data_IF_478981803400
#
_entry.id   IF_478981803400
#
_cell.length_a   1.000
_cell.length_b   1.000
_cell.length_c   1.000
_cell.angle_alpha   90.00
_cell.angle_beta   90.00
_cell.angle_gamma   90.00
#
_symmetry.space_group_name_H-M   'P 1'
#
loop_
_entity.id
_entity.type
_entity.pdbx_description
1 polymer ?
#
# COMPACT_ATOMS: atom_id res chain seq x y z
N UNK A 1 26.48 3.93 6.58
CA UNK A 1 25.12 3.34 7.07
C UNK A 1 24.22 2.61 6.20
N UNK A 2 24.05 3.68 5.04
CA UNK A 2 22.94 3.01 3.97
C UNK A 2 23.20 1.59 3.35
N UNK A 3 24.28 1.41 3.40
CA UNK A 3 24.90 -0.16 2.84
C UNK A 3 25.35 -1.31 4.03
N UNK A 4 25.36 -0.53 4.81
CA UNK A 4 24.92 -1.57 6.01
C UNK A 4 23.76 -1.74 6.45
N UNK A 5 22.45 -0.79 6.56
CA UNK A 5 21.25 -1.49 6.47
C UNK A 5 20.82 -2.21 5.19
N UNK A 6 21.05 -1.71 4.12
CA UNK A 6 20.86 -2.92 3.14
C UNK A 6 21.56 -4.39 3.12
N UNK A 7 22.47 -4.48 3.61
CA UNK A 7 23.48 -5.51 4.18
C UNK A 7 22.49 -5.93 4.90
N UNK A 8 22.17 -5.79 6.49
CA UNK A 8 21.36 -6.67 7.09
C UNK A 8 19.57 -6.80 6.94
N UNK A 9 18.94 -5.52 5.86
CA UNK A 9 17.75 -5.74 5.21
C UNK A 9 18.23 -7.45 3.98
N UNK A 10 19.43 -7.66 3.09
CA UNK A 10 19.39 -8.59 2.45
C UNK A 10 19.07 -9.40 2.94
N UNK A 11 20.32 -9.70 4.17
CA UNK A 11 20.92 -11.08 5.23
C UNK A 11 19.55 -11.32 5.81
N UNK A 12 18.51 -11.18 5.98
CA UNK A 12 17.28 -11.00 6.73
C UNK A 12 16.33 -11.73 5.45
N UNK A 13 15.85 -11.11 4.62
CA UNK A 13 15.48 -12.11 3.41
C UNK A 13 15.78 -12.90 3.00
N UNK A 14 16.83 -13.29 2.99
CA UNK A 14 17.55 -14.28 2.13
C UNK A 14 17.47 -15.74 3.35
N UNK A 15 17.78 -14.79 4.49
CA UNK A 15 17.85 -16.35 5.71
C UNK A 15 16.49 -16.80 6.74
N UNK A 16 15.42 -15.92 5.80
CA UNK A 16 13.92 -15.88 6.24
C UNK A 16 13.34 -17.42 5.73
N UNK A 17 12.39 -18.16 6.43
CA UNK A 17 11.60 -19.24 6.31
C UNK A 17 10.44 -18.97 5.80
N UNK A 18 10.00 -18.91 4.69
CA UNK A 18 8.85 -18.35 4.06
C UNK A 18 7.62 -19.73 4.52
N UNK A 19 6.43 -19.18 5.53
CA UNK A 19 5.58 -19.86 5.30
C UNK A 19 4.72 -20.07 4.14
N UNK A 20 4.35 -21.47 3.34
CA UNK A 20 3.26 -21.34 2.27
C UNK A 20 1.79 -21.56 3.00
N UNK A 21 0.90 -20.67 2.19
CA UNK A 21 -0.41 -20.69 2.84
C UNK A 21 -1.41 -21.75 1.45
N UNK A 22 -2.69 -22.17 1.55
CA UNK A 22 -3.59 -22.65 0.79
C UNK A 22 -3.98 -21.32 -0.59
N UNK A 23 -4.44 -20.32 0.28
CA UNK A 23 -5.12 -19.25 -0.31
C UNK A 23 -3.59 -18.60 -1.02
N UNK A 24 -3.74 -17.77 -2.27
CA UNK A 24 -3.30 -17.55 -3.25
C UNK A 24 -3.14 -15.94 -2.40
N UNK A 25 -1.74 -15.90 -2.25
CA UNK A 25 -1.09 -14.82 -1.16
C UNK A 25 -0.38 -13.95 -1.97
N UNK A 26 -0.95 -12.53 -2.49
CA UNK A 26 -0.60 -11.79 -3.28
C UNK A 26 0.00 -10.72 -1.96
N UNK A 27 1.08 -10.43 -2.50
CA UNK A 27 1.79 -8.83 -1.65
C UNK A 27 1.35 -7.46 -2.72
N UNK A 28 1.00 -6.78 -2.04
CA UNK A 28 1.19 -5.08 -2.39
C UNK A 28 1.72 -4.52 -1.32
N UNK A 29 3.13 -4.02 -1.98
CA UNK A 29 4.44 -3.29 -1.52
C UNK A 29 4.79 -2.17 -2.08
N UNK A 30 6.08 -1.95 -1.72
CA UNK A 30 6.79 -0.56 -1.64
C UNK A 30 8.31 -0.78 -1.42
N UNK A 31 9.05 0.16 -2.25
CA UNK A 31 10.79 -0.58 -1.66
C UNK A 31 11.11 1.23 -1.32
N UNK A 32 10.00 2.31 -1.27
CA UNK A 32 10.32 3.26 -0.93
C UNK A 32 9.65 3.66 0.80
N UNK A 33 10.02 4.55 1.47
CA UNK A 33 9.42 5.05 2.66
C UNK A 33 8.69 5.70 2.04
N UNK A 34 6.90 6.13 2.16
CA UNK A 34 6.26 7.09 2.14
C UNK A 34 5.00 6.61 1.22
N UNK A 35 4.41 7.78 1.40
CA UNK A 35 3.13 7.32 0.18
C UNK A 35 3.40 7.03 -1.47
N UNK A 36 3.20 5.82 -1.96
CA UNK A 36 3.35 5.26 -3.04
C UNK A 36 1.99 5.00 -3.36
N UNK A 37 1.38 5.60 -3.07
CA UNK A 37 -0.31 4.45 -3.75
C UNK A 37 -0.57 3.54 -3.46
N UNK A 38 -0.11 2.60 -2.34
CA UNK A 38 -0.15 1.27 -1.70
C UNK A 38 -1.65 0.94 -1.60
N UNK A 39 -2.32 1.49 -0.22
CA UNK A 39 -3.33 1.37 -0.03
C UNK A 39 -4.34 1.47 -1.41
N UNK A 40 -4.64 2.48 -1.88
CA UNK A 40 -5.32 2.28 -3.19
C UNK A 40 -5.25 1.67 -4.31
N UNK A 41 -4.14 1.25 -4.45
CA UNK A 41 -3.64 -0.20 -5.31
C UNK A 41 -4.63 -1.30 -4.72
N UNK A 42 -4.21 -1.37 -3.28
CA UNK A 42 -4.78 -2.74 -2.61
C UNK A 42 -6.13 -2.93 -2.73
N UNK A 43 -7.07 -1.93 -2.45
CA UNK A 43 -8.71 -1.36 -2.77
C UNK A 43 -8.90 -2.02 -3.73
N UNK A 44 -8.32 -1.29 -4.83
CA UNK A 44 -8.30 -1.60 -6.24
C UNK A 44 -8.11 -2.83 -6.88
N UNK A 45 -7.49 -3.37 -6.39
CA UNK A 45 -6.81 -5.01 -6.53
C UNK A 45 -7.82 -5.82 -6.09
N UNK A 46 -8.51 -5.54 -4.69
CA UNK A 46 -9.68 -6.62 -3.88
C UNK A 46 -10.90 -6.08 -4.41
N UNK A 47 -11.20 -5.27 -4.85
CA UNK A 47 -12.77 -4.73 -5.43
C UNK A 47 -12.15 -5.63 -7.41
N UNK A 48 -11.48 -5.63 -7.66
CA UNK A 48 -10.95 -6.72 -8.65
C UNK A 48 -11.29 -7.52 -8.78
N UNK A 49 -10.98 -8.31 -7.78
CA UNK A 49 -10.91 -9.65 -7.18
C UNK A 49 -11.81 -10.29 -6.85
N UNK A 50 -12.53 -9.49 -6.40
CA UNK A 50 -14.44 -9.86 -6.02
C UNK A 50 -15.22 -9.71 -7.01
N UNK A 51 -15.53 -8.71 -8.23
CA UNK A 51 -15.93 -9.01 -9.31
C UNK A 51 -15.64 -10.21 -9.74
N UNK A 52 -14.96 -10.85 -10.08
CA UNK A 52 -14.47 -12.07 -10.38
C UNK A 52 -15.35 -13.17 -9.12
N UNK A 53 -15.86 -12.43 -8.37
CA UNK A 53 -16.52 -13.80 -7.64
C UNK A 53 -15.69 -14.48 -6.77
N UNK A 54 -14.54 -13.74 -6.37
CA UNK A 54 -13.51 -14.42 -5.59
C UNK A 54 -13.51 -13.44 -4.01
N UNK A 55 -13.79 -14.95 -3.22
CA UNK A 55 -13.12 -14.18 -1.40
C UNK A 55 -12.12 -13.85 -1.34
N UNK A 56 -11.99 -12.44 -1.26
CA UNK A 56 -10.69 -11.89 -1.04
C UNK A 56 -10.89 -11.07 0.58
N UNK A 57 -9.66 -11.12 1.14
CA UNK A 57 -9.24 -10.51 2.41
C UNK A 57 -7.84 -9.75 2.45
N UNK A 58 -7.90 -9.10 3.00
CA UNK A 58 -6.45 -8.07 2.95
C UNK A 58 -6.18 -8.62 4.74
N UNK A 59 -4.93 -8.58 4.54
CA UNK A 59 -3.80 -8.92 5.60
C UNK A 59 -2.85 -7.27 6.09
N UNK A 60 -3.08 -6.28 7.32
CA UNK A 60 -2.25 -5.70 7.59
C UNK A 60 -1.56 -5.74 8.64
N UNK A 61 -0.71 -4.84 8.79
CA UNK A 61 -0.02 -4.97 10.23
C UNK A 61 -0.15 -3.79 11.44
N UNK A 62 -1.66 -3.20 10.85
CA UNK A 62 -2.04 -2.01 11.43
C UNK A 62 -1.11 -1.07 12.47
N UNK A 63 -0.69 -0.70 11.28
CA UNK A 63 0.11 1.00 12.09
C UNK A 63 -0.33 1.62 12.78
N UNK A 64 0.77 2.42 13.84
CA UNK A 64 0.03 2.73 14.52
C UNK A 64 -1.39 2.55 15.60
N UNK A 65 -1.94 1.42 15.39
CA UNK A 65 -2.97 0.95 15.78
C UNK A 65 -2.44 0.33 17.12
N UNK A 66 -3.23 0.34 18.89
CA UNK A 66 -2.78 -0.31 19.74
C UNK A 66 -3.29 -1.52 20.34
N UNK A 67 -4.16 -2.06 19.42
CA UNK A 67 -4.74 -3.30 19.80
C UNK A 67 -3.50 -4.44 19.05
N UNK A 68 -3.30 -5.56 20.13
CA UNK A 68 -2.32 -6.63 20.05
C UNK A 68 -2.78 -7.78 19.53
N UNK A 69 -2.56 -9.13 18.86
CA UNK A 69 -2.68 -10.02 18.02
C UNK A 69 -3.54 -10.22 17.03
N UNK A 70 -4.48 -10.97 16.42
CA UNK A 70 -5.24 -11.13 15.20
C UNK A 70 -6.67 -10.98 15.42
N UNK A 71 -6.69 -9.94 14.62
CA UNK A 71 -8.77 -9.39 14.66
C UNK A 71 -9.19 -9.17 13.39
N UNK A 72 -10.47 -9.41 13.14
CA UNK A 72 -11.09 -9.31 12.07
C UNK A 72 -11.53 -7.22 12.28
N UNK A 73 -11.01 -6.65 11.46
CA UNK A 73 -11.71 -5.10 11.23
C UNK A 73 -13.39 -4.89 10.96
N UNK A 74 -13.48 -4.44 12.43
CA UNK A 74 -15.06 -3.51 11.71
C UNK A 74 -15.52 -2.52 12.18
N UNK A 75 -15.59 -1.85 10.94
CA UNK A 75 -15.56 -0.59 10.66
C UNK A 75 -16.42 0.18 11.91
N UNK A 76 -17.71 -0.40 11.80
CA UNK A 76 -18.51 0.02 12.80
C UNK A 76 -18.19 0.07 14.14
N UNK A 77 -17.33 -0.65 14.47
CA UNK A 77 -17.17 -0.67 15.98
C UNK A 77 -15.39 -0.26 16.78
N UNK A 78 -14.74 -0.68 15.43
CA UNK A 78 -13.22 0.15 16.07
C UNK A 78 -12.91 1.06 15.35
N UNK A 79 -11.93 2.28 16.06
CA UNK A 79 -11.35 3.09 15.53
C UNK A 79 -9.92 3.35 15.41
N UNK A 80 -9.45 4.11 14.80
CA UNK A 80 -8.09 4.45 14.16
C UNK A 80 -7.44 4.82 14.85
N UNK A 81 -7.40 5.00 15.73
CA UNK A 81 -6.31 4.73 17.04
C UNK A 81 -6.06 3.07 17.23
N UNK A 82 -7.19 2.54 17.24
CA UNK A 82 -7.09 1.36 17.69
C UNK A 82 -6.44 0.37 16.71
N UNK A 83 -7.11 0.49 15.24
CA UNK A 83 -6.49 -0.60 14.36
C UNK A 83 -5.78 -0.04 12.83
N UNK A 84 -5.42 1.25 13.19
CA UNK A 84 -4.30 2.22 12.83
C UNK A 84 -5.61 2.45 10.87
N UNK A 85 -5.26 3.70 10.56
CA UNK A 85 -5.87 4.14 9.52
C UNK A 85 -6.02 3.87 8.49
N UNK A 86 -5.24 3.07 7.87
CA UNK A 86 -5.28 2.45 6.47
C UNK A 86 -6.37 1.34 6.84
N UNK A 87 -5.92 0.08 7.43
CA UNK A 87 -6.91 -0.82 7.86
C UNK A 87 -8.12 -0.84 7.86
N UNK A 88 -9.14 0.81 8.34
CA UNK A 88 -9.94 0.80 8.91
C UNK A 88 -10.80 1.42 7.55
N UNK A 89 -10.22 1.97 6.86
CA UNK A 89 -10.12 2.61 5.72
C UNK A 89 -10.34 0.83 4.38
N UNK A 90 -9.50 0.26 4.48
CA UNK A 90 -9.52 -1.23 3.62
C UNK A 90 -11.09 -1.72 3.98
N UNK A 91 -11.36 -1.73 5.02
CA UNK A 91 -12.47 -2.30 6.14
C UNK A 91 -13.80 -2.10 5.26
N UNK A 92 -13.88 -0.96 4.70
CA UNK A 92 -15.22 0.17 3.98
C UNK A 92 -15.56 -1.60 2.70
N UNK A 93 -14.11 -1.73 2.09
CA UNK A 93 -14.25 -1.93 1.01
C UNK A 93 -14.43 -3.85 0.62
N UNK A 94 -13.59 -4.40 1.76
CA UNK A 94 -13.41 -6.00 2.46
C UNK A 94 -13.00 -6.55 3.73
N UNK A 95 -13.45 -7.63 3.85
CA UNK A 95 -12.91 -8.15 4.71
C UNK A 95 -10.85 -7.43 5.32
N UNK A 96 -10.54 -7.00 6.37
CA UNK A 96 -9.35 -6.52 6.78
C UNK A 96 -8.96 -7.27 8.17
N UNK A 97 -7.51 -8.17 8.17
CA UNK A 97 -7.31 -8.55 9.45
C UNK A 97 -6.00 -7.54 9.57
N UNK A 98 -6.01 -7.27 10.88
CA UNK A 98 -4.70 -6.36 11.54
C UNK A 98 -3.78 -7.61 12.11
N UNK A 99 -2.64 -7.65 12.13
CA UNK A 99 -1.78 -8.99 12.55
C UNK A 99 -0.46 -8.11 12.60
N UNK A 100 0.38 -8.07 14.35
CA UNK A 100 1.98 -7.92 14.12
C UNK A 100 2.10 -9.01 13.49
N UNK A 101 2.15 -10.15 13.45
CA UNK A 101 2.77 -10.90 12.83
C UNK A 101 1.72 -11.76 11.43
N UNK A 102 1.82 -11.07 10.18
CA UNK A 102 1.29 -10.96 9.38
C UNK A 102 0.68 -12.79 8.71
N UNK A 103 1.79 -13.71 9.11
CA UNK A 103 1.23 -15.26 8.93
C UNK A 103 0.05 -15.62 10.26
N UNK A 104 0.10 -15.06 10.99
CA UNK A 104 -1.29 -15.65 12.03
C UNK A 104 -2.80 -14.78 11.40
N UNK A 105 -2.60 -13.72 10.58
CA UNK A 105 -3.50 -12.86 9.94
C UNK A 105 -3.87 -13.98 8.47
N UNK A 106 -2.92 -13.99 7.67
CA UNK A 106 -3.27 -15.22 6.53
C UNK A 106 -3.97 -16.27 7.43
N UNK A 107 -3.64 -16.80 8.57
CA UNK A 107 -3.90 -18.39 8.52
C UNK A 107 -5.52 -17.74 8.91
N UNK A 108 -5.94 -16.77 9.69
CA UNK A 108 -7.48 -15.83 9.93
C UNK A 108 -8.17 -16.12 8.81
N UNK A 109 -7.47 -15.07 8.10
CA UNK A 109 -8.21 -15.20 6.86
C UNK A 109 -8.73 -16.40 5.85
N UNK A 110 -7.54 -17.51 5.84
CA UNK A 110 -7.53 -18.58 5.32
C UNK A 110 -8.78 -19.49 5.78
N UNK A 111 -9.06 -19.44 7.51
CA UNK A 111 -10.03 -20.11 7.95
C UNK A 111 -11.29 -19.80 7.97
N UNK A 112 -11.07 -18.16 7.64
CA UNK A 112 -12.90 -17.64 7.17
C UNK A 112 -12.53 -17.37 6.31
N UNK A 113 -12.30 -18.51 4.94
CA UNK A 113 -12.62 -19.17 3.67
C UNK A 113 -12.37 -17.98 2.54
N UNK A 114 -10.83 -17.33 3.12
CA UNK A 114 -10.58 -16.56 1.87
C UNK A 114 -9.34 -17.70 0.61
N UNK A 115 -10.06 -16.74 -0.41
CA UNK A 115 -9.38 -17.65 -1.43
C UNK A 115 -7.85 -17.01 -2.19
N UNK A 116 -8.22 -15.40 -1.53
CA UNK A 116 -7.42 -14.39 -1.76
C UNK A 116 -6.53 -13.55 -1.30
N UNK A 117 -5.48 -13.60 -0.25
CA UNK A 117 -5.26 -12.89 0.68
C UNK A 117 -4.05 -11.83 -0.19
N UNK A 118 -4.65 -10.29 0.29
CA UNK A 118 -3.59 -9.65 -0.10
C UNK A 118 -2.71 -8.76 1.19
N UNK A 119 -1.68 -8.60 0.75
CA UNK A 119 -0.65 -8.33 2.35
C UNK A 119 -0.66 -7.19 1.79
N UNK A 120 -0.79 -6.30 2.40
CA UNK A 120 -0.76 -4.63 2.89
C UNK A 120 0.31 -4.12 3.39
N UNK A 121 1.41 -3.79 2.74
CA UNK A 121 2.51 -3.27 2.94
C UNK A 121 4.10 -5.04 3.56
N UNK A 122 3.55 -6.04 2.70
CA UNK A 122 4.31 -6.97 3.41
C UNK A 122 5.49 -7.63 2.67
N UNK A 123 6.01 -6.71 1.52
CA UNK A 123 6.93 -6.79 0.87
C UNK A 123 8.36 -7.22 1.24
N UNK A 124 8.83 -6.70 2.55
CA UNK A 124 10.15 -6.90 3.23
C UNK A 124 9.75 -7.79 4.16
N UNK A 125 8.61 -8.56 4.24
CA UNK A 125 8.01 -9.92 5.36
C UNK A 125 8.71 -10.89 4.94
N UNK A 126 10.03 -11.59 4.95
CA UNK A 126 11.01 -12.87 4.92
C UNK A 126 9.81 -14.36 5.47
N UNK A 127 8.65 -14.01 6.18
CA UNK A 127 8.38 -15.25 6.72
C UNK A 127 7.14 -15.56 6.21
N UNK A 128 6.97 -15.46 4.99
CA UNK A 128 5.40 -15.27 4.08
C UNK A 128 6.51 -15.79 2.96
N UNK A 129 5.50 -16.50 2.05
CA UNK A 129 5.61 -17.33 0.38
C UNK A 129 4.13 -16.24 0.11
N UNK A 130 4.96 -15.41 -1.11
CA UNK A 130 3.93 -14.63 -1.65
C UNK A 130 3.94 -15.37 -2.95
N UNK A 131 2.67 -16.25 -3.53
CA UNK A 131 2.69 -15.87 -4.45
C UNK A 131 2.50 -15.19 -5.86
N UNK A 132 2.36 -13.67 -5.41
CA UNK A 132 2.42 -13.23 -6.25
C UNK A 132 2.91 -11.64 -6.01
N UNK A 133 3.70 -10.72 -6.48
CA UNK A 133 4.19 -9.47 -5.60
C UNK A 133 4.18 -7.99 -6.61
N UNK A 134 3.67 -7.63 -5.91
CA UNK A 134 3.13 -5.99 -6.67
C UNK A 134 4.27 -5.08 -6.22
N UNK A 135 4.72 -4.19 -6.86
CA UNK A 135 5.42 -3.01 -6.14
C UNK A 135 4.73 -2.07 -7.09
N UNK A 136 4.16 -0.85 -5.52
CA UNK A 136 3.83 0.33 -6.36
C UNK A 136 4.76 1.21 -6.37
N UNK A 137 4.72 2.25 -6.34
CA UNK A 137 5.87 3.31 -7.22
C UNK A 137 5.03 5.03 -7.67
N UNK A 138 5.52 5.65 -7.22
CA UNK A 138 4.72 6.55 -7.42
C UNK A 138 5.51 7.72 -8.92
N UNK A 139 5.12 8.03 -9.95
CA UNK A 139 5.30 7.93 -11.03
C UNK A 139 6.05 9.24 -11.41
N UNK A 140 5.91 10.02 -10.49
CA UNK A 140 6.69 11.45 -10.25
C UNK A 140 8.21 11.15 -9.56
N UNK A 141 7.87 10.74 -8.72
CA UNK A 141 9.08 10.64 -7.53
C UNK A 141 9.89 9.03 -7.63
N UNK A 142 9.92 8.19 -8.60
CA UNK A 142 9.87 6.50 -8.79
C UNK A 142 10.26 6.34 -7.46
N UNK A 143 11.85 5.93 -8.01
CA UNK A 143 12.90 5.25 -6.60
C UNK A 143 14.18 6.42 -5.91
N UNK A 144 13.32 7.66 -6.24
CA UNK A 144 13.83 9.21 -5.51
C UNK A 144 14.95 8.87 -6.31
N UNK A 145 16.53 9.12 -4.91
CA UNK A 145 17.37 9.37 -5.10
C UNK A 145 18.45 7.84 -5.26
N UNK A 146 17.60 6.88 -5.52
CA UNK A 146 18.18 5.60 -5.46
C UNK A 146 19.11 4.75 -4.34
N UNK A 147 19.33 5.45 -2.74
CA UNK A 147 19.67 5.07 -2.07
C UNK A 147 18.71 4.63 -0.64
N UNK A 148 19.25 4.28 0.02
CA UNK A 148 18.66 2.93 1.28
C UNK A 148 18.93 4.28 2.47
N UNK A 149 17.96 3.90 2.85
CA UNK A 149 17.82 4.28 4.28
C UNK A 149 19.13 4.52 5.21
N UNK A 150 19.94 5.57 5.77
CA UNK A 150 19.32 6.89 5.49
C UNK A 150 19.61 7.74 4.63
N UNK A 151 20.05 7.32 3.50
CA UNK A 151 20.53 8.53 2.66
C UNK A 151 19.60 8.75 2.00
N UNK A 152 18.83 7.70 1.76
CA UNK A 152 17.73 8.17 0.63
C UNK A 152 16.70 7.71 1.11
N UNK A 153 15.26 7.33 0.00
CA UNK A 153 14.21 6.64 0.89
C UNK A 153 14.07 5.21 0.49
N UNK A 154 14.68 4.13 -0.01
CA UNK A 154 14.68 3.54 -0.21
C UNK A 154 14.95 2.03 1.07
N UNK A 155 14.13 1.27 1.21
CA UNK A 155 14.15 -0.01 2.21
C UNK A 155 14.88 -0.79 1.85
N UNK A 156 15.66 -1.03 0.52
CA UNK A 156 16.51 -1.81 0.53
C UNK A 156 16.35 -1.58 -1.35
N UNK A 157 17.97 -1.92 -2.25
CA UNK A 157 18.27 -1.62 -2.94
C UNK A 157 17.33 -1.89 -4.15
N UNK A 158 17.31 -1.18 -5.27
CA UNK A 158 15.92 -1.83 -6.54
C UNK A 158 16.20 -2.36 -6.89
N UNK A 159 17.56 -3.09 -7.18
CA UNK A 159 17.81 -4.58 -7.99
C UNK A 159 17.63 -5.61 -6.70
N UNK A 160 17.77 -5.36 -5.64
CA UNK A 160 16.88 -6.93 -4.72
C UNK A 160 15.82 -6.86 -4.86
N UNK A 161 15.20 -5.27 -4.73
CA UNK A 161 13.72 -5.57 -4.36
C UNK A 161 13.00 -6.05 -5.96
N UNK A 162 13.66 -5.70 -7.00
CA UNK A 162 12.82 -5.86 -8.51
C UNK A 162 13.42 -7.34 -8.91
N UNK A 163 13.79 -8.23 -8.25
CA UNK A 163 14.22 -9.63 -7.96
C UNK A 163 13.12 -10.15 -7.84
N UNK A 164 12.25 -9.64 -6.96
CA UNK A 164 11.07 -10.42 -6.56
C UNK A 164 9.68 -9.71 -6.38
N UNK A 165 10.12 -8.81 -7.47
CA UNK A 165 8.60 -8.39 -7.93
C UNK A 165 8.25 -9.02 -9.44
N UNK A 166 6.57 -9.13 -9.63
CA UNK A 166 6.04 -10.20 -10.36
C UNK A 166 5.41 -9.06 -11.16
N UNK A 167 5.08 -7.47 -10.67
CA UNK A 167 4.26 -6.10 -11.80
C UNK A 167 4.99 -5.28 -11.01
N UNK A 168 5.05 -4.01 -11.47
CA UNK A 168 5.04 -2.92 -11.15
C UNK A 168 3.86 -1.85 -11.26
N UNK A 169 3.39 -1.61 -10.48
CA UNK A 169 2.06 -0.42 -10.83
C UNK A 169 2.95 0.86 -10.28
N UNK A 170 2.95 1.74 -11.17
CA UNK A 170 3.08 3.40 -11.11
C UNK A 170 2.26 3.78 -11.05
N UNK A 171 1.78 4.64 -10.37
CA UNK A 171 0.38 5.25 -9.93
C UNK A 171 0.93 6.99 -10.26
N UNK A 172 -0.11 7.44 -10.95
CA UNK A 172 -0.07 8.86 -11.19
C UNK A 172 0.97 9.30 -12.44
N UNK A 173 1.12 10.43 -12.59
CA UNK A 173 1.72 11.06 -14.09
C UNK A 173 3.65 10.39 -13.94
N UNK A 174 3.48 9.49 -15.05
CA UNK A 174 4.95 8.94 -15.63
C UNK A 174 6.00 10.48 -16.17
N UNK A 175 6.66 10.82 -14.88
CA UNK A 175 7.64 11.44 -15.03
C UNK A 175 9.20 11.29 -14.70
N UNK A 176 9.51 10.33 -14.06
CA UNK A 176 10.68 9.32 -13.31
C UNK A 176 10.59 8.36 -14.58
N UNK A 177 12.26 8.60 -15.09
CA UNK A 177 12.76 7.65 -15.92
C UNK A 177 13.09 6.16 -15.44
N UNK A 178 12.37 4.88 -15.74
CA UNK A 178 12.96 3.91 -15.07
C UNK A 178 13.43 2.99 -16.17
N UNK A 179 15.08 3.27 -15.94
CA UNK A 179 15.97 3.15 -16.69
C UNK A 179 16.69 1.59 -16.03
N UNK A 180 16.72 0.45 -16.66
CA UNK A 180 17.26 -0.91 -16.82
C UNK A 180 15.92 -2.10 -15.43
N UNK A 181 14.92 -1.53 -15.79
CA UNK A 181 14.18 -2.73 -15.30
C UNK A 181 13.86 -3.75 -15.93
N UNK A 182 14.15 -4.95 -15.03
CA UNK A 182 14.27 -6.51 -15.20
C UNK A 182 12.77 -6.71 -16.82
N UNK A 183 13.48 -7.45 -17.70
CA UNK A 183 12.26 -7.18 -18.79
C UNK A 183 10.86 -8.09 -18.57
N UNK A 184 11.49 -9.25 -17.47
CA UNK A 184 10.29 -10.05 -16.34
C UNK A 184 8.93 -9.37 -15.50
N UNK A 185 9.92 -8.07 -15.04
CA UNK A 185 8.34 -7.50 -14.67
C UNK A 185 7.51 -6.59 -16.01
N UNK A 186 5.85 -6.93 -15.29
CA UNK A 186 4.96 -6.39 -15.93
C UNK A 186 4.47 -5.17 -15.56
N UNK A 187 5.22 -3.91 -16.38
CA UNK A 187 4.15 -2.89 -16.06
C UNK A 187 2.80 -2.56 -16.25
N UNK A 188 2.52 -1.83 -15.06
CA UNK A 188 0.59 -1.19 -15.15
C UNK A 188 0.46 0.12 -14.59
N UNK A 189 0.14 1.33 -15.41
CA UNK A 189 0.07 2.25 -15.39
C UNK A 189 -1.68 2.34 -14.33
N UNK A 190 -1.69 2.98 -13.24
CA UNK A 190 -2.61 3.23 -12.46
C UNK A 190 -2.36 5.09 -11.89
N UNK A 191 -3.71 5.20 -12.05
CA UNK A 191 -4.44 6.83 -11.65
C UNK A 191 -5.23 6.42 -10.19
N UNK A 192 -4.94 8.09 -9.11
CA UNK A 192 -5.92 7.76 -8.54
C UNK A 192 -7.30 8.93 -8.92
N UNK A 193 -8.10 8.35 -8.30
CA UNK A 193 -9.34 8.96 -8.71
C UNK A 193 -9.90 9.20 -7.69
N UNK A 194 -11.06 10.56 -7.42
CA UNK A 194 -11.75 10.74 -6.20
C UNK A 194 -12.53 9.94 -6.39
N UNK A 195 -13.51 9.27 -5.33
CA UNK A 195 -14.47 8.35 -5.05
C UNK A 195 -15.73 9.10 -5.14
N UNK A 196 -16.63 8.66 -6.40
CA UNK A 196 -17.94 9.64 -6.64
C UNK A 196 -18.52 9.66 -5.32
N UNK A 197 -18.71 10.85 -4.63
CA UNK A 197 -19.65 10.31 -3.17
C UNK A 197 -21.04 11.09 -3.15
N UNK A 198 -21.31 11.40 -4.41
CA UNK A 198 -22.56 12.53 -4.69
C UNK A 198 -22.48 14.17 -4.22
N UNK A 199 -21.32 14.26 -3.78
CA UNK A 199 -21.17 15.39 -3.21
C UNK A 199 -20.76 16.45 -4.77
N UNK A 200 -22.23 17.49 -4.67
CA UNK A 200 -21.67 18.60 -5.77
C UNK A 200 -20.51 19.78 -4.91
N UNK A 201 -19.24 19.76 -5.64
CA UNK A 201 -18.26 20.52 -5.22
C UNK A 201 -18.01 22.06 -5.82
N UNK A 202 -18.99 22.30 -7.10
CA UNK A 202 -19.28 23.54 -7.30
C UNK A 202 -20.10 24.47 -6.94
N UNK A 203 -20.89 24.20 -5.99
CA UNK A 203 -22.02 24.65 -5.09
C UNK A 203 -21.18 25.55 -3.62
N UNK A 204 -20.55 25.49 -3.41
CA UNK A 204 -19.76 26.37 -2.33
C UNK A 204 -18.19 26.54 -2.39
N UNK A 205 -18.14 27.69 -1.29
CA UNK A 205 -16.72 28.33 -1.07
C UNK A 205 -16.16 27.28 0.22
N UNK A 206 -15.12 26.81 -0.35
CA UNK A 206 -14.28 25.47 0.57
C UNK A 206 -12.74 25.94 1.00
N UNK A 207 -12.69 25.96 2.41
CA UNK A 207 -11.46 25.87 3.42
C UNK A 207 -11.24 24.51 3.50
N UNK A 208 -10.10 24.21 2.55
CA UNK A 208 -8.94 23.18 2.10
C UNK A 208 -8.44 23.27 3.40
N UNK A 209 -7.99 22.08 4.17
CA UNK A 209 -6.68 21.79 5.24
C UNK A 209 -6.64 20.13 4.71
N UNK A 210 -5.05 19.92 5.36
CA UNK A 210 -4.91 18.60 4.89
C UNK A 210 -3.15 18.51 5.60
N UNK A 211 -3.38 17.22 6.57
CA UNK A 211 -2.01 16.89 7.57
C UNK A 211 -1.38 15.85 6.64
N UNK A 212 -1.11 15.83 5.48
CA UNK A 212 -0.59 14.72 4.52
C UNK A 212 0.70 15.05 4.27
N UNK A 213 1.29 13.65 3.26
CA UNK A 213 2.41 13.99 3.53
C UNK A 213 3.00 14.82 1.82
N UNK A 214 1.64 14.94 1.28
CA UNK A 214 1.79 16.40 0.27
C UNK A 214 0.65 16.63 -0.19
N UNK A 215 0.33 17.86 0.71
CA UNK A 215 -1.15 18.21 0.79
C UNK A 215 -1.70 18.91 -0.72
N UNK A 216 -0.61 19.52 -1.44
CA UNK A 216 -0.77 19.78 -2.91
C UNK A 216 -1.42 19.12 -3.79
N UNK A 217 -1.47 17.86 -3.84
CA UNK A 217 -1.71 16.63 -4.01
C UNK A 217 -3.72 16.72 -3.87
N UNK A 218 -3.89 16.98 -2.47
CA UNK A 218 -5.64 17.03 -2.06
C UNK A 218 -5.49 18.22 -2.60
N UNK A 219 -5.39 19.47 -2.64
CA UNK A 219 -5.76 20.53 -3.03
C UNK A 219 -5.86 20.72 -4.82
N UNK A 220 -5.39 20.06 -5.30
CA UNK A 220 -5.32 20.17 -6.49
C UNK A 220 -6.50 18.80 -7.15
N UNK A 221 -6.87 17.65 -6.16
CA UNK A 221 -8.00 16.91 -6.50
C UNK A 221 -8.99 17.74 -6.40
N UNK A 222 -9.26 18.87 -5.36
CA UNK A 222 -10.32 19.40 -5.11
C UNK A 222 -10.89 20.20 -6.22
N UNK A 223 -9.64 20.99 -6.71
CA UNK A 223 -10.20 22.20 -7.72
C UNK A 223 -10.63 21.86 -8.91
N UNK A 224 -9.30 20.08 -9.35
CA UNK A 224 -10.08 19.42 -10.44
C UNK A 224 -11.39 18.77 -10.63
N UNK A 225 -12.12 18.66 -8.82
CA UNK A 225 -13.71 18.36 -8.69
C UNK A 225 -14.45 19.86 -9.42
N UNK A 226 -13.43 20.93 -9.48
CA UNK A 226 -14.58 21.82 -9.40
C UNK A 226 -15.05 23.20 -7.92
N UNK A 227 -14.32 22.43 -7.04
CA UNK A 227 -14.29 23.19 -5.70
C UNK A 227 -13.81 24.61 -5.73
N UNK A 228 -14.51 25.55 -5.39
CA UNK A 228 -14.29 26.75 -5.29
C UNK A 228 -13.23 27.04 -3.83
N UNK A 229 -12.06 26.90 -3.96
CA UNK A 229 -11.14 26.74 -3.16
C UNK A 229 -10.89 28.43 -2.29
N UNK A 230 -11.02 29.14 -0.93
CA UNK A 230 -10.76 30.43 -1.12
C UNK A 230 -9.73 30.09 0.43
N UNK A 231 -9.04 29.61 0.56
CA UNK A 231 -8.08 29.04 1.35
C UNK A 231 -7.44 27.43 1.34
N UNK A 232 -6.14 27.01 1.44
CA UNK A 232 -5.15 25.72 1.56
C UNK A 232 -4.90 26.28 2.33
N UNK A 233 -4.94 25.22 3.63
CA UNK A 233 -3.62 25.02 4.62
C UNK A 233 -3.36 23.69 4.90
N UNK A 234 -1.94 23.83 4.78
CA UNK A 234 -1.31 22.42 5.43
C UNK A 234 -0.91 22.79 6.66
N UNK A 235 -1.37 21.40 7.02
CA UNK A 235 -0.78 21.22 8.53
C UNK A 235 0.04 20.26 8.77
N UNK A 236 1.30 20.61 9.79
CA UNK A 236 2.02 20.45 10.00
C UNK A 236 2.21 18.72 10.77
#
# INVERSE_FOLDING_TARGET
LGLLYNLFSSLRLKFGKPKKFNCFTICVGNLNIGGTGKTPATIALAQHFQALQLNVHIVSRGYKGQFRGTFLVNPKKHKSDQVGDEPLLMSEFTPVWVSKKRKNGIAAAERAGAQIVLLDDGYQDPSINKDFSFVVVDGKNGFGNKKCIPAGPLRESINQGLKRCDALIIVGKLEYKFNDLPKSIKIMHARLEPLQTGMDWTDGKYLAFAGIADPNKFFATLDSLGANLVDCVALN
#
